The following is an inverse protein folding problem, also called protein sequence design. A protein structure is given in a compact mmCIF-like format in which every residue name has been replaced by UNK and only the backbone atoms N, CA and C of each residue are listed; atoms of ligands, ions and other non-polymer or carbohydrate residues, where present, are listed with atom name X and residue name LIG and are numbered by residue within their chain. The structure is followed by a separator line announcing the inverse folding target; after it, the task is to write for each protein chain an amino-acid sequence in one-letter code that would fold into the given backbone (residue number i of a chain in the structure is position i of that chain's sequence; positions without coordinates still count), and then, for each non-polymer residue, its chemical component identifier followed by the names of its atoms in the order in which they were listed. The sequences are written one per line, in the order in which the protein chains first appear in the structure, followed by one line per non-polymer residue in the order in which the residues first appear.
data_IF_082717986815
#
_entry.id   IF_082717986815
#
_cell.length_a   1.000
_cell.length_b   1.000
_cell.length_c   1.000
_cell.angle_alpha   90.00
_cell.angle_beta   90.00
_cell.angle_gamma   90.00
#
_symmetry.space_group_name_H-M   'P 1'
#
loop_
_entity.id
_entity.type
_entity.pdbx_description
1 polymer ?
#
# COMPACT_ATOMS: atom_id res chain seq x y z
N UNK A 1 -5.13 -17.12 -7.07
CA UNK A 1 -4.33 -15.79 -7.60
C UNK A 1 -3.41 -16.71 -8.97
N UNK A 2 -2.62 -17.53 -8.33
CA UNK A 2 -1.31 -17.75 -9.70
C UNK A 2 -2.21 -18.46 -10.96
N UNK A 3 -3.43 -19.38 -10.75
CA UNK A 3 -3.93 -19.50 -12.03
C UNK A 3 -4.92 -18.73 -12.73
N UNK A 4 -4.54 -17.04 -12.05
CA UNK A 4 -5.46 -15.92 -12.42
C UNK A 4 -5.01 -15.26 -13.43
N UNK A 5 -3.88 -15.08 -12.84
CA UNK A 5 -2.75 -13.95 -13.35
C UNK A 5 -1.80 -14.87 -14.62
N UNK A 6 -1.75 -13.52 -15.50
CA UNK A 6 -1.21 -13.48 -16.67
C UNK A 6 0.18 -12.70 -16.41
N UNK A 7 1.55 -12.78 -17.32
CA UNK A 7 2.67 -12.10 -17.27
C UNK A 7 2.13 -10.85 -17.42
N UNK A 8 3.10 -10.13 -16.88
CA UNK A 8 2.68 -8.50 -17.00
C UNK A 8 1.27 -7.70 -15.97
N UNK A 9 0.67 -9.03 -15.45
CA UNK A 9 -1.02 -8.28 -15.19
C UNK A 9 -0.21 -7.64 -13.73
N UNK A 10 -1.38 -6.64 -13.29
CA UNK A 10 -0.99 -6.19 -11.72
C UNK A 10 -1.99 -6.12 -10.88
N UNK A 11 -0.88 -6.73 -9.77
CA UNK A 11 -1.85 -7.51 -8.70
C UNK A 11 -1.90 -6.54 -7.58
N UNK A 12 -2.86 -5.85 -7.25
CA UNK A 12 -3.50 -4.71 -6.03
C UNK A 12 -4.06 -5.18 -4.81
N UNK A 13 -3.25 -5.52 -3.72
CA UNK A 13 -3.58 -5.87 -2.23
C UNK A 13 -4.09 -5.26 -1.61
N UNK A 14 -4.89 -4.84 -0.83
CA UNK A 14 -5.52 -3.97 -0.14
C UNK A 14 -5.66 -4.33 1.46
N UNK A 15 -5.81 -3.51 2.46
CA UNK A 15 -5.67 -3.50 3.62
C UNK A 15 -4.37 -4.47 4.78
N UNK A 16 -5.01 -4.32 5.71
CA UNK A 16 -3.97 -4.63 6.82
C UNK A 16 -3.74 -6.13 7.35
N UNK A 17 -5.14 -6.65 7.03
CA UNK A 17 -5.18 -8.18 6.94
C UNK A 17 -3.94 -9.20 6.34
N UNK A 18 -3.65 -8.52 4.79
CA UNK A 18 -2.70 -8.87 3.95
C UNK A 18 -1.07 -8.56 3.54
N UNK A 19 -0.89 -7.83 5.19
CA UNK A 19 0.62 -7.17 4.25
C UNK A 19 1.77 -8.38 4.48
N UNK A 20 1.52 -9.83 4.42
CA UNK A 20 2.63 -10.41 4.34
C UNK A 20 2.20 -11.04 2.80
N UNK A 21 0.92 -11.03 2.68
CA UNK A 21 0.74 -11.92 0.83
C UNK A 21 1.86 -11.19 -0.41
N UNK A 22 2.07 -9.74 -0.04
CA UNK A 22 3.23 -9.52 -1.26
C UNK A 22 4.11 -10.29 -1.30
N UNK A 23 4.82 -10.67 -0.17
CA UNK A 23 6.55 -11.52 0.33
C UNK A 23 5.58 -13.48 -0.70
N UNK A 24 4.34 -13.71 0.03
CA UNK A 24 3.88 -14.99 -0.17
C UNK A 24 3.91 -15.18 -1.47
N UNK A 25 3.21 -13.72 -2.60
CA UNK A 25 3.35 -14.37 -4.17
C UNK A 25 4.45 -13.68 -4.41
N UNK A 26 5.38 -13.29 -3.87
CA UNK A 26 6.75 -13.59 -4.48
C UNK A 26 7.34 -14.63 -4.54
N UNK A 27 7.34 -15.10 -3.25
CA UNK A 27 7.85 -16.42 -3.54
C UNK A 27 7.05 -17.63 -3.81
N UNK A 28 5.83 -17.42 -3.91
CA UNK A 28 4.99 -18.29 -4.52
C UNK A 28 4.81 -18.37 -6.74
N UNK A 29 6.06 -17.57 -7.00
CA UNK A 29 6.00 -17.66 -8.40
C UNK A 29 5.37 -17.07 -9.35
N UNK A 30 5.20 -15.60 -8.88
CA UNK A 30 4.01 -15.01 -9.98
C UNK A 30 4.34 -15.16 -11.40
N UNK A 31 3.64 -15.57 -12.75
CA UNK A 31 4.03 -14.98 -14.04
C UNK A 31 5.03 -13.77 -14.07
N UNK A 32 6.10 -14.41 -14.99
CA UNK A 32 7.07 -12.90 -15.17
C UNK A 32 6.17 -11.80 -15.45
N UNK A 33 7.29 -10.56 -14.62
CA UNK A 33 6.71 -9.24 -14.91
C UNK A 33 5.31 -8.39 -14.29
N UNK A 34 4.90 -9.54 -13.19
CA UNK A 34 4.32 -9.29 -12.37
C UNK A 34 4.24 -8.28 -11.69
N UNK A 35 3.60 -7.09 -11.57
CA UNK A 35 3.59 -5.84 -10.64
C UNK A 35 2.83 -6.11 -9.24
N UNK A 36 3.45 -6.15 -8.20
CA UNK A 36 2.32 -6.02 -6.71
C UNK A 36 2.25 -4.71 -6.05
N UNK A 37 1.09 -3.80 -6.21
CA UNK A 37 0.91 -2.75 -5.30
C UNK A 37 0.30 -3.11 -4.17
N UNK A 38 0.49 -2.85 -3.27
CA UNK A 38 -0.03 -2.96 -2.04
C UNK A 38 -0.59 -1.16 -1.32
N UNK A 39 -1.99 -1.58 -0.67
CA UNK A 39 -2.26 -0.30 -0.32
C UNK A 39 -3.22 -0.10 1.03
N UNK A 40 -2.35 0.38 2.20
CA UNK A 40 -2.98 0.02 3.33
C UNK A 40 -4.22 1.72 3.47
N UNK A 41 -5.23 0.90 3.94
CA UNK A 41 -6.44 1.57 3.80
C UNK A 41 -6.46 2.10 5.41
N UNK A 42 -6.05 1.46 6.73
CA UNK A 42 -6.10 1.90 7.71
C UNK A 42 -4.82 2.80 8.15
N UNK A 43 -4.57 3.43 9.11
CA UNK A 43 -3.90 4.49 9.58
C UNK A 43 -2.58 3.71 9.88
N UNK A 44 -1.16 3.89 8.99
CA UNK A 44 0.46 3.24 9.63
C UNK A 44 0.75 4.39 10.88
N UNK A 45 1.14 3.14 12.12
CA UNK A 45 0.59 4.00 13.07
C UNK A 45 2.49 4.68 13.16
N UNK A 46 2.66 5.19 14.35
CA UNK A 46 4.17 5.85 14.16
C UNK A 46 5.19 4.93 14.75
N UNK A 47 6.26 4.85 14.46
CA UNK A 47 7.30 4.42 15.07
C UNK A 47 7.51 3.67 15.87
N UNK A 48 7.08 4.68 17.23
CA UNK A 48 6.87 4.45 18.49
C UNK A 48 5.92 3.33 19.20
N UNK A 49 5.16 3.14 18.56
CA UNK A 49 4.23 2.30 18.41
C UNK A 49 4.44 1.43 17.44
N UNK A 50 4.57 1.34 16.66
CA UNK A 50 5.35 -0.24 15.58
C UNK A 50 6.42 -0.73 15.98
N UNK A 51 7.01 -0.17 16.91
CA UNK A 51 8.30 -1.28 17.13
C UNK A 51 7.78 -2.00 18.53
N UNK A 52 6.54 -1.92 18.91
CA UNK A 52 6.05 -2.54 20.06
C UNK A 52 5.25 -3.68 19.50
N UNK A 53 4.76 -3.73 18.38
CA UNK A 53 4.20 -4.79 17.51
C UNK A 53 4.90 -6.38 17.50
N UNK A 54 4.68 -7.15 17.70
CA UNK A 54 4.62 -8.80 17.17
C UNK A 54 4.75 -8.75 15.91
N UNK A 55 6.00 -9.34 15.98
CA UNK A 55 5.99 -9.92 13.75
C UNK A 55 6.65 -8.20 13.23
N UNK A 56 6.93 -6.99 14.11
CA UNK A 56 6.53 -6.04 13.20
C UNK A 56 7.68 -5.83 11.97
N UNK A 57 9.07 -6.95 11.69
CA UNK A 57 10.38 -7.20 11.19
C UNK A 57 9.52 -7.66 9.83
N UNK A 58 9.10 -8.94 10.55
CA UNK A 58 8.51 -9.67 9.06
C UNK A 58 7.06 -8.99 8.07
N UNK A 59 6.18 -7.93 9.19
CA UNK A 59 5.26 -6.91 8.64
C UNK A 59 5.63 -6.18 7.42
N UNK A 60 6.56 -5.58 7.62
CA UNK A 60 7.74 -4.64 7.16
C UNK A 60 8.41 -5.37 5.65
N UNK A 61 9.00 -6.39 6.41
CA UNK A 61 9.37 -7.30 4.88
C UNK A 61 8.19 -7.57 4.19
N UNK A 62 7.10 -8.22 4.56
CA UNK A 62 5.92 -8.43 3.75
C UNK A 62 5.13 -7.57 2.87
N UNK A 63 5.34 -6.22 2.81
CA UNK A 63 4.52 -5.23 2.54
C UNK A 63 6.11 -4.59 1.03
N UNK A 64 7.61 -4.29 2.06
CA UNK A 64 8.50 -4.48 0.73
C UNK A 64 8.47 -5.09 -0.17
N UNK A 65 7.93 -6.31 -0.36
CA UNK A 65 7.80 -7.31 -1.32
C UNK A 65 7.20 -6.71 -2.35
N UNK A 66 6.23 -5.90 -2.54
CA UNK A 66 5.63 -4.96 -3.27
C UNK A 66 6.29 -3.74 -3.88
N UNK A 67 5.83 -3.35 -4.95
CA UNK A 67 6.66 -2.25 -6.65
C UNK A 67 6.51 -1.58 -5.56
N UNK A 68 4.96 -1.52 -5.40
CA UNK A 68 4.39 0.17 -4.86
C UNK A 68 3.81 -0.06 -3.17
N UNK A 69 3.98 0.79 -2.68
CA UNK A 69 3.11 0.25 -1.29
C UNK A 69 2.09 1.97 -1.47
N UNK A 70 0.79 2.11 -1.16
CA UNK A 70 0.24 3.26 -1.08
C UNK A 70 -0.37 3.30 0.38
N UNK A 71 -0.34 4.53 1.04
CA UNK A 71 -1.08 5.17 1.86
C UNK A 71 -1.94 5.98 1.55
N UNK A 72 -2.91 6.61 2.58
CA UNK A 72 -3.22 7.94 2.21
C UNK A 72 -3.16 8.58 2.60
N UNK A 73 -2.44 9.20 3.97
CA UNK A 73 -1.51 10.27 4.11
C UNK A 73 -0.32 10.18 4.26
N UNK A 74 0.57 11.59 3.39
CA UNK A 74 1.97 11.80 3.56
C UNK A 74 2.33 11.50 5.33
N UNK A 75 2.02 11.93 6.41
CA UNK A 75 2.23 11.03 7.93
C UNK A 75 2.44 9.60 7.88
N UNK A 76 1.60 9.05 7.03
CA UNK A 76 1.64 7.53 7.40
C UNK A 76 2.56 6.80 6.42
N UNK A 77 3.20 7.93 5.26
CA UNK A 77 4.02 7.22 4.60
C UNK A 77 5.39 7.12 4.89
N UNK A 78 5.94 8.62 5.82
CA UNK A 78 6.78 9.21 6.61
C UNK A 78 7.32 8.23 7.70
N UNK A 79 5.82 7.43 8.67
CA UNK A 79 5.69 6.75 9.53
C UNK A 79 6.28 5.09 9.18
N UNK A 80 5.95 4.88 7.81
CA UNK A 80 6.54 3.53 7.28
C UNK A 80 7.94 3.18 7.30
N UNK A 81 8.03 4.94 6.26
CA UNK A 81 9.79 4.92 5.86
C UNK A 81 10.36 5.00 7.33
N UNK A 82 10.41 5.52 8.18
CA UNK A 82 10.89 6.04 9.24
C UNK A 82 11.19 4.38 10.05
N UNK A 83 10.19 3.81 9.96
CA UNK A 83 9.53 1.93 10.50
C UNK A 83 10.68 1.11 9.89
N UNK A 84 10.94 1.30 8.45
CA UNK A 84 11.87 0.31 7.39
C UNK A 84 13.53 0.96 7.81
N UNK A 85 13.35 2.22 8.10
CA UNK A 85 14.96 2.80 8.39
C UNK A 85 15.18 2.03 9.81
N UNK A 86 14.46 2.29 10.44
CA UNK A 86 14.82 1.99 12.16
C UNK A 86 15.03 0.48 12.03
N UNK A 87 14.24 -0.22 11.59
CA UNK A 87 14.27 -1.59 12.09
C UNK A 87 14.55 -2.66 11.03
N UNK A 88 14.46 -2.19 9.25
CA UNK A 88 15.24 -3.24 9.20
C UNK A 88 16.43 -2.59 7.77
N UNK A 89 16.96 -0.90 8.13
CA UNK A 89 17.96 -0.63 8.07
C UNK A 89 18.18 -0.08 6.53
N UNK A 90 17.01 -0.32 6.08
CA UNK A 90 16.26 0.12 4.36
C UNK A 90 17.07 1.53 4.03
N UNK A 91 17.35 2.72 3.31
CA UNK A 91 17.44 3.60 2.75
C UNK A 91 16.52 3.86 2.53
N UNK A 92 16.21 5.17 2.22
CA UNK A 92 15.21 6.61 1.94
C UNK A 92 15.82 6.80 0.96
N UNK A 93 14.87 6.92 -0.28
CA UNK A 93 15.21 7.96 -1.32
C UNK A 93 13.72 8.57 -2.01
N UNK A 94 14.48 10.21 -1.60
CA UNK A 94 13.68 11.02 -2.44
C UNK A 94 14.02 11.43 -3.48
N UNK A 95 13.12 10.90 -4.34
CA UNK A 95 13.58 11.38 -6.10
C UNK A 95 12.12 12.43 -6.41
N UNK A 96 12.37 12.97 -7.71
CA UNK A 96 10.78 13.76 -8.20
C UNK A 96 11.31 13.13 -9.29
N UNK A 97 9.59 12.68 -9.33
CA UNK A 97 9.21 12.35 -10.57
C UNK A 97 7.99 13.26 -11.15
N UNK A 98 7.52 12.67 -12.17
CA UNK A 98 6.80 13.58 -13.22
C UNK A 98 5.99 14.69 -12.25
N UNK A 99 5.17 13.63 -11.45
CA UNK A 99 3.51 13.79 -10.66
C UNK A 99 4.33 14.56 -9.41
N UNK A 100 5.39 15.06 -9.01
CA UNK A 100 5.46 15.54 -7.79
C UNK A 100 6.48 14.55 -7.09
N UNK A 101 7.16 14.90 -5.96
CA UNK A 101 8.53 14.27 -5.16
C UNK A 101 8.04 12.89 -5.19
N UNK A 102 8.39 11.81 -6.15
CA UNK A 102 8.37 10.30 -5.92
C UNK A 102 9.15 10.22 -4.72
N UNK A 103 8.42 9.51 -3.59
CA UNK A 103 9.07 8.75 -2.08
C UNK A 103 9.51 7.47 -2.47
N UNK A 104 10.60 6.80 -2.08
CA UNK A 104 10.88 5.43 -2.40
C UNK A 104 11.60 4.95 -1.32
N UNK A 105 12.13 4.01 -1.25
CA UNK A 105 13.04 3.15 -0.36
C UNK A 105 13.34 2.04 -1.16
N UNK A 106 14.99 2.26 -0.82
CA UNK A 106 16.22 1.19 -1.98
C UNK A 106 16.61 0.59 -1.04
N UNK A 107 16.55 -1.16 -1.76
CA UNK A 107 16.54 -2.15 -1.31
C UNK A 107 17.93 -2.74 -1.83
N UNK A 108 18.87 -2.23 -2.50
CA UNK A 108 19.29 -1.98 -3.26
C UNK A 108 19.28 -2.63 -4.56
N UNK A 109 18.58 -3.80 -4.71
CA UNK A 109 18.62 -4.66 -5.70
C UNK A 109 17.17 -4.43 -6.24
N UNK A 110 16.63 -4.00 -5.66
CA UNK A 110 14.67 -3.21 -6.31
C UNK A 110 14.74 -1.99 -5.28
N UNK A 111 13.99 -1.08 -6.22
CA UNK A 111 12.95 0.18 -5.11
C UNK A 111 11.47 -0.49 -4.97
N UNK A 112 11.24 0.11 -4.26
CA UNK A 112 9.80 0.71 -3.40
C UNK A 112 9.67 1.74 -3.81
N UNK A 113 8.43 2.08 -4.36
CA UNK A 113 7.61 3.16 -4.53
C UNK A 113 6.62 2.99 -3.60
N UNK A 114 6.71 4.31 -3.16
CA UNK A 114 5.49 5.19 -1.83
C UNK A 114 4.71 6.28 -2.56
N UNK A 115 3.24 5.67 -2.86
CA UNK A 115 2.50 6.58 -2.85
C UNK A 115 1.36 7.01 -1.68
N UNK A 116 0.92 8.42 -1.93
CA UNK A 116 0.36 8.94 -1.40
C UNK A 116 -1.55 9.07 -2.18
N UNK A 117 -2.53 8.83 -1.82
CA UNK A 117 -3.82 8.96 -2.09
C UNK A 117 -4.94 9.00 -1.44
N UNK A 118 -5.92 9.84 -1.58
CA UNK A 118 -7.19 9.78 -0.93
C UNK A 118 -7.73 8.35 -1.44
N UNK A 119 -8.63 7.73 -0.76
CA UNK A 119 -9.81 7.30 -1.58
C UNK A 119 -11.33 7.68 -1.76
N UNK A 120 -11.32 7.59 -2.43
CA UNK A 120 -12.42 8.64 -3.60
C UNK A 120 -14.02 8.00 -3.11
N UNK A 121 -14.88 8.18 -3.34
CA UNK A 121 -16.49 7.82 -3.42
C UNK A 121 -16.92 7.88 -4.51
N UNK A 122 -17.91 7.26 -5.34
CA UNK A 122 -18.78 7.23 -6.14
C UNK A 122 -19.64 8.52 -6.02
N UNK A 123 -19.44 9.60 -6.09
CA UNK A 123 -20.54 10.87 -6.09
C UNK A 123 -21.73 10.81 -7.20
N UNK A 124 -21.61 10.32 -7.96
CA UNK A 124 -22.73 9.97 -8.69
C UNK A 124 -23.88 9.03 -8.81
N UNK A 125 -23.68 7.93 -7.87
CA UNK A 125 -24.14 7.25 -6.83
C UNK A 125 -24.77 7.43 -5.97
N UNK A 126 -24.04 7.89 -5.34
CA UNK A 126 -24.59 9.16 -3.95
C UNK A 126 -25.83 10.27 -4.47
N UNK A 127 -25.70 10.87 -5.17
CA UNK A 127 -26.36 12.04 -5.89
C UNK A 127 -27.62 11.25 -6.60
N UNK A 128 -27.25 10.28 -7.06
CA UNK A 128 -28.84 9.60 -7.53
C UNK A 128 -29.59 8.81 -6.25
N UNK A 129 -28.98 8.11 -5.71
CA UNK A 129 -29.74 7.67 -4.43
C UNK A 129 -30.59 9.01 -3.47
N UNK A 130 -29.75 10.38 -3.29
CA UNK A 130 -30.47 10.93 -2.77
C UNK A 130 -31.48 12.25 -3.03
N UNK A 131 -32.31 11.59 -5.15
CA UNK A 131 -32.97 11.66 -5.22
C UNK A 131 -34.00 11.19 -5.35
N UNK A 132 -34.08 9.95 -4.65
CA UNK A 132 -35.19 8.99 -4.49
C UNK A 132 -36.18 9.29 -3.30
N UNK A 133 -37.96 8.92 -3.47
CA UNK A 133 -38.54 9.12 -2.65
C UNK A 133 -38.50 9.00 -1.41
N UNK A 134 -38.34 7.11 -1.33
CA UNK A 134 -37.61 6.64 -0.02
C UNK A 134 -36.63 7.27 0.74
N UNK A 135 -35.72 7.80 -0.04
CA UNK A 135 -34.79 8.52 0.75
C UNK A 135 -34.76 9.47 1.78
N UNK A 136 -36.31 10.29 1.08
CA UNK A 136 -36.27 11.59 1.67
C UNK A 136 -37.79 10.98 2.93
N UNK A 137 -38.11 10.40 3.01
CA UNK A 137 -39.58 9.53 3.72
C UNK A 137 -38.95 9.13 5.68
N UNK A 138 -37.69 9.63 5.84
CA UNK A 138 -37.00 9.27 7.17
C UNK A 138 -37.89 10.36 8.25
N UNK A 139 -38.91 10.46 8.34
CA UNK A 139 -39.67 11.00 9.71
C UNK A 139 -40.30 9.55 10.32
#
# INVERSE_FOLDING_TARGET
VKSSCRAGDMVWVHSHHLMLLPEKLRQGRLPANCVISFFLHAPFPSPEVWRVLPHRTELLHGMLNADVVGFHLFEYARHFMTSCRRLLGQGENVGVGPAGGVLSIDLGARRVTITVSHVGIDRDVISHRLRLPETMKWE
#
